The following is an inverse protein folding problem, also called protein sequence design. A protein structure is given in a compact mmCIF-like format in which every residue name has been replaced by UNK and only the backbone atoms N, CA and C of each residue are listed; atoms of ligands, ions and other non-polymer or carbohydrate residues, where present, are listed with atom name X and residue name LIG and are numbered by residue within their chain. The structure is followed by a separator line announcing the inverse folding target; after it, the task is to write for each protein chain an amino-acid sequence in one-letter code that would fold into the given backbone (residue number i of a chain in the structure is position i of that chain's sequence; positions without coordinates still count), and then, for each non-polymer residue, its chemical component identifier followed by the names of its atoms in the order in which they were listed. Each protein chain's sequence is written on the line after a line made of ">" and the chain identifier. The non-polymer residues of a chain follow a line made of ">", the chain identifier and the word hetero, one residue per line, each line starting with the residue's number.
data_IF_156514861528
#
_entry.id   IF_156514861528
#
_cell.length_a   1.000
_cell.length_b   1.000
_cell.length_c   1.000
_cell.angle_alpha   90.00
_cell.angle_beta   90.00
_cell.angle_gamma   90.00
#
_symmetry.space_group_name_H-M   'P 1'
#
loop_
_entity.id
_entity.type
_entity.pdbx_description
1 polymer ?
#
# COMPACT_ATOMS: atom_id res chain seq x y z
N UNK A 1 -36.13 -65.11 25.69
CA UNK A 1 -35.57 -64.33 24.77
C UNK A 1 -34.73 -62.95 24.48
N UNK A 2 -33.60 -62.42 24.36
CA UNK A 2 -33.00 -61.30 25.51
C UNK A 2 -33.57 -60.52 24.71
N UNK A 3 -33.52 -58.79 24.83
CA UNK A 3 -33.60 -57.88 24.09
C UNK A 3 -33.22 -56.70 25.46
N UNK A 4 -32.19 -56.56 25.78
CA UNK A 4 -31.73 -55.10 26.68
C UNK A 4 -30.14 -55.50 26.62
N UNK A 5 -29.55 -54.90 25.82
CA UNK A 5 -27.98 -54.77 25.41
C UNK A 5 -27.55 -53.51 24.69
N UNK A 6 -28.18 -52.44 24.98
CA UNK A 6 -27.30 -51.71 24.22
C UNK A 6 -27.08 -49.87 25.28
N UNK A 7 -27.75 -50.41 26.73
CA UNK A 7 -27.52 -48.95 27.51
C UNK A 7 -26.29 -48.32 27.99
N UNK A 8 -25.51 -49.62 27.71
CA UNK A 8 -23.95 -49.40 28.43
C UNK A 8 -22.91 -49.12 28.57
N UNK A 9 -22.53 -47.64 27.25
CA UNK A 9 -21.52 -47.68 27.23
C UNK A 9 -21.20 -46.34 26.89
N UNK A 10 -21.96 -45.17 27.53
CA UNK A 10 -21.41 -43.88 28.19
C UNK A 10 -21.11 -43.50 28.94
N UNK A 11 -20.84 -44.24 30.06
CA UNK A 11 -20.70 -43.95 31.42
C UNK A 11 -19.31 -44.50 32.06
N UNK A 12 -18.51 -44.59 31.45
CA UNK A 12 -16.50 -44.70 31.95
C UNK A 12 -15.70 -43.82 30.93
N UNK A 13 -15.68 -42.81 30.91
CA UNK A 13 -14.84 -41.85 30.19
C UNK A 13 -15.04 -40.48 30.83
N UNK A 14 -15.01 -39.60 32.30
CA UNK A 14 -15.09 -38.53 32.68
C UNK A 14 -13.86 -37.63 31.94
N UNK A 15 -12.56 -37.97 31.30
CA UNK A 15 -11.35 -37.33 30.90
C UNK A 15 -11.71 -36.98 29.33
N UNK A 16 -12.60 -38.35 28.56
CA UNK A 16 -12.48 -38.11 27.01
C UNK A 16 -13.25 -36.24 26.86
N UNK A 17 -14.16 -36.29 27.96
CA UNK A 17 -15.23 -34.89 27.50
C UNK A 17 -14.13 -33.55 27.46
N UNK A 18 -13.29 -33.52 28.43
CA UNK A 18 -11.97 -32.63 28.40
C UNK A 18 -11.02 -32.72 27.03
N UNK A 19 -10.27 -33.69 27.00
CA UNK A 19 -9.46 -34.07 25.82
C UNK A 19 -10.65 -33.47 24.68
N UNK A 20 -12.07 -33.93 24.34
CA UNK A 20 -12.69 -33.61 23.27
C UNK A 20 -12.95 -32.29 22.72
N UNK A 21 -13.45 -31.40 23.84
CA UNK A 21 -13.34 -30.08 24.17
C UNK A 21 -12.26 -28.98 23.52
N UNK A 22 -11.25 -29.61 24.35
CA UNK A 22 -9.68 -29.16 23.87
C UNK A 22 -9.56 -29.69 22.32
N UNK A 23 -9.53 -30.96 21.79
CA UNK A 23 -9.46 -30.77 19.97
C UNK A 23 -10.15 -30.06 19.12
N UNK A 24 -11.56 -29.98 20.02
CA UNK A 24 -12.74 -29.06 19.25
C UNK A 24 -12.43 -27.69 19.27
N UNK A 25 -11.72 -27.11 20.34
CA UNK A 25 -11.13 -25.76 20.31
C UNK A 25 -9.64 -25.69 19.28
N UNK A 26 -9.10 -26.46 19.41
CA UNK A 26 -7.55 -26.44 18.82
C UNK A 26 -8.04 -26.40 16.67
N UNK A 27 -9.15 -27.18 16.72
CA UNK A 27 -9.52 -27.54 15.26
C UNK A 27 -10.60 -26.22 15.39
N UNK A 28 -10.70 -25.04 15.87
CA UNK A 28 -11.67 -24.12 15.86
C UNK A 28 -10.41 -22.82 15.09
N UNK A 29 -9.78 -23.26 16.11
CA UNK A 29 -8.96 -22.05 15.85
C UNK A 29 -8.00 -22.04 14.39
N UNK A 30 -8.00 -23.02 13.69
CA UNK A 30 -7.39 -23.05 12.39
C UNK A 30 -8.48 -22.59 11.29
N UNK A 31 -9.24 -22.20 11.54
CA UNK A 31 -10.81 -21.55 10.42
C UNK A 31 -10.89 -20.32 10.04
N UNK A 32 -9.44 -19.44 10.41
CA UNK A 32 -9.95 -17.92 10.50
C UNK A 32 -10.01 -17.55 8.84
N UNK A 33 -10.95 -18.02 8.41
CA UNK A 33 -11.66 -17.51 6.57
C UNK A 33 -11.58 -15.85 6.82
N UNK A 34 -11.27 -15.19 5.94
CA UNK A 34 -11.63 -14.47 5.49
C UNK A 34 -10.05 -13.29 4.74
N UNK A 35 -10.60 -12.14 4.41
CA UNK A 35 -9.72 -11.40 3.69
C UNK A 35 -8.84 -10.90 4.13
N UNK A 36 -7.10 -10.82 3.98
CA UNK A 36 -6.52 -10.52 4.58
C UNK A 36 -5.70 -8.93 4.22
N UNK A 37 -5.79 -7.46 5.12
CA UNK A 37 -5.00 -6.81 4.90
C UNK A 37 -3.87 -6.65 5.33
N UNK A 38 -2.35 -6.53 4.81
CA UNK A 38 -1.12 -6.02 4.99
C UNK A 38 -1.07 -4.80 5.40
N UNK A 39 -0.96 -3.96 6.61
CA UNK A 39 -0.32 -2.79 6.52
C UNK A 39 1.20 -2.99 6.10
N UNK A 40 1.85 -2.70 5.47
CA UNK A 40 3.39 -2.53 5.40
C UNK A 40 4.04 -1.03 5.55
N UNK A 41 4.48 -0.78 6.41
CA UNK A 41 4.64 0.39 6.93
C UNK A 41 6.77 0.71 6.70
N UNK A 42 7.22 1.30 5.95
CA UNK A 42 8.51 1.49 5.54
C UNK A 42 9.21 2.75 6.85
N UNK A 43 10.62 2.21 6.75
CA UNK A 43 10.83 3.24 7.19
C UNK A 43 11.23 5.10 7.26
N UNK A 44 10.33 5.67 8.15
CA UNK A 44 10.13 6.62 8.04
C UNK A 44 8.73 7.51 8.56
N UNK A 45 7.75 6.47 9.42
CA UNK A 45 7.15 7.24 9.67
C UNK A 45 6.29 5.93 10.50
N UNK A 46 4.30 6.03 10.92
CA UNK A 46 3.47 4.95 11.07
C UNK A 46 2.37 5.12 10.67
N UNK A 47 1.60 4.03 10.79
CA UNK A 47 0.20 4.03 9.91
C UNK A 47 -0.99 3.95 11.75
N UNK A 48 -1.80 4.65 10.98
CA UNK A 48 -2.78 4.86 12.38
C UNK A 48 -4.10 4.77 11.96
N UNK A 49 -5.12 4.05 12.24
CA UNK A 49 -6.74 4.16 12.33
C UNK A 49 -7.18 5.16 12.74
N UNK A 50 -8.50 5.78 12.16
CA UNK A 50 -8.81 7.14 12.97
C UNK A 50 -9.67 6.65 14.34
N UNK A 51 -10.20 4.90 14.54
CA UNK A 51 -10.60 4.45 15.31
C UNK A 51 -9.49 4.28 16.77
N UNK A 52 -7.99 4.21 16.46
CA UNK A 52 -7.35 3.75 17.51
C UNK A 52 -6.91 2.55 17.59
N UNK A 53 -7.85 1.60 16.80
CA UNK A 53 -7.88 0.41 16.80
C UNK A 53 -6.34 -0.09 16.62
N UNK A 54 -5.76 0.34 15.10
CA UNK A 54 -5.00 -0.15 14.61
C UNK A 54 -3.71 0.73 14.68
N UNK A 55 -2.42 0.49 15.28
CA UNK A 55 -1.42 1.67 14.95
C UNK A 55 0.01 0.69 14.55
N UNK A 56 0.30 1.05 13.31
CA UNK A 56 1.73 0.00 12.86
C UNK A 56 2.87 1.17 12.50
N UNK A 57 3.30 0.50 13.43
CA UNK A 57 5.45 1.54 13.34
C UNK A 57 5.93 1.17 12.14
N UNK A 58 6.85 2.18 12.06
CA UNK A 58 8.15 2.06 11.00
C UNK A 58 8.73 0.75 11.26
N UNK A 59 8.50 -0.03 10.16
CA UNK A 59 9.34 -1.11 9.78
C UNK A 59 8.32 -2.37 9.89
N UNK A 60 7.40 -2.11 10.48
CA UNK A 60 6.52 -3.32 10.62
C UNK A 60 5.40 -3.43 9.69
N UNK A 61 5.06 -4.92 9.53
CA UNK A 61 3.69 -5.28 8.95
C UNK A 61 2.84 -5.73 9.93
N UNK A 62 1.61 -5.12 9.55
CA UNK A 62 0.45 -5.56 10.46
C UNK A 62 -0.39 -6.48 9.44
N UNK A 63 -0.77 -7.17 9.89
CA UNK A 63 -1.82 -8.20 9.52
C UNK A 63 -3.15 -8.20 10.01
N UNK A 64 -4.62 -7.60 8.84
CA UNK A 64 -5.75 -7.24 9.82
C UNK A 64 -7.16 -8.40 8.68
N UNK A 65 -7.54 -9.59 9.86
CA UNK A 65 -8.42 -10.50 9.12
C UNK A 65 -9.67 -9.31 9.12
N UNK A 66 -10.26 -9.85 7.72
CA UNK A 66 -11.39 -8.86 7.13
C UNK A 66 -12.78 -9.59 7.00
N UNK A 67 -13.26 -10.59 7.94
CA UNK A 67 -14.21 -12.04 7.80
C UNK A 67 -15.96 -10.94 7.29
N UNK A 68 -15.88 -10.15 7.72
CA UNK A 68 -17.40 -9.59 7.65
C UNK A 68 -17.99 -8.21 7.11
N UNK A 69 -19.15 -7.62 7.12
CA UNK A 69 -19.24 -6.72 6.39
C UNK A 69 -19.32 -5.64 7.70
N UNK A 70 -18.66 -5.53 8.39
CA UNK A 70 -18.84 -4.27 9.51
C UNK A 70 -17.54 -3.73 9.75
N UNK A 71 -16.68 -4.34 9.00
CA UNK A 71 -15.40 -3.08 9.49
C UNK A 71 -15.38 -1.97 7.95
N UNK A 72 -14.82 -1.02 8.91
CA UNK A 72 -15.36 0.23 8.38
C UNK A 72 -14.10 0.95 9.16
N UNK A 73 -13.00 1.17 8.35
CA UNK A 73 -11.44 1.75 9.15
C UNK A 73 -10.86 2.94 8.02
N UNK A 74 -10.27 4.31 8.67
CA UNK A 74 -9.90 5.10 8.10
C UNK A 74 -8.41 4.86 8.68
N UNK A 75 -7.55 5.05 7.29
CA UNK A 75 -6.06 4.56 8.06
C UNK A 75 -5.27 6.09 7.43
N UNK A 76 -4.60 6.86 8.37
CA UNK A 76 -3.57 8.07 7.92
C UNK A 76 -2.32 7.17 8.40
N UNK A 77 -1.46 7.90 7.35
CA UNK A 77 -0.05 7.77 7.37
C UNK A 77 0.90 8.93 8.13
N UNK A 78 1.21 8.92 9.22
CA UNK A 78 1.85 9.96 9.82
C UNK A 78 3.28 9.72 9.75
N UNK A 79 4.01 10.47 8.83
CA UNK A 79 5.56 10.37 8.64
C UNK A 79 6.50 11.26 9.65
N UNK A 80 7.35 10.52 10.52
CA UNK A 80 8.45 10.61 11.58
C UNK A 80 9.06 12.14 11.09
N UNK A 81 10.09 12.63 11.94
CA UNK A 81 10.71 13.94 11.81
C UNK A 81 11.75 13.92 10.86
N UNK A 82 11.57 14.68 9.70
CA UNK A 82 12.88 14.86 9.00
C UNK A 82 11.86 13.90 7.29
N UNK A 83 10.98 13.35 7.58
CA UNK A 83 10.11 12.57 6.56
C UNK A 83 8.83 13.50 5.71
N UNK A 84 8.43 12.86 4.75
CA UNK A 84 7.17 13.20 4.27
C UNK A 84 6.22 12.29 4.04
N UNK A 85 5.19 11.95 3.65
CA UNK A 85 4.31 11.10 3.53
C UNK A 85 3.96 11.37 2.28
N UNK A 86 4.23 11.05 0.93
CA UNK A 86 4.43 11.09 -0.42
C UNK A 86 2.71 10.90 -1.02
N UNK A 87 2.27 9.84 -0.35
CA UNK A 87 0.91 8.83 -0.63
C UNK A 87 0.93 7.41 -0.82
N UNK A 88 -0.60 6.98 -0.75
CA UNK A 88 -0.04 5.38 -0.99
C UNK A 88 0.82 4.62 -1.87
N UNK A 89 1.16 3.77 -2.55
CA UNK A 89 2.15 2.86 -3.17
C UNK A 89 0.64 2.33 -4.67
N UNK A 90 1.24 2.98 -5.23
CA UNK A 90 0.32 1.93 -6.49
C UNK A 90 1.05 0.55 -6.44
N UNK A 91 0.32 -0.32 -6.52
CA UNK A 91 0.79 -2.12 -6.83
C UNK A 91 -0.85 -2.44 -7.28
N UNK A 92 -0.62 -3.61 -7.72
CA UNK A 92 -1.65 -5.02 -7.33
C UNK A 92 -2.18 -5.57 -6.30
N UNK A 93 -3.29 -5.36 -6.16
CA UNK A 93 -3.73 -5.62 -4.34
C UNK A 93 -3.36 -4.44 -3.82
N UNK A 94 -3.24 -3.12 -4.49
CA UNK A 94 -2.46 -2.23 -3.26
C UNK A 94 -3.79 -1.05 -3.05
N UNK A 95 -4.47 -0.40 -1.88
CA UNK A 95 -5.74 0.31 -1.63
C UNK A 95 -4.89 1.93 -1.99
N UNK A 96 -5.46 2.46 -2.42
CA UNK A 96 -5.24 4.09 -2.40
C UNK A 96 -4.00 4.58 -2.79
N UNK A 97 -3.56 3.42 -3.74
CA UNK A 97 -2.43 4.14 -4.41
C UNK A 97 -2.39 4.93 -5.71
N UNK A 98 -3.90 5.90 -6.20
CA UNK A 98 -4.22 7.11 -6.63
C UNK A 98 -4.92 8.53 -6.17
N UNK A 99 -5.01 8.05 -4.72
CA UNK A 99 -5.30 9.24 -3.46
C UNK A 99 -4.30 10.64 -3.31
N UNK A 100 -2.84 10.31 -3.99
CA UNK A 100 -1.59 11.28 -3.41
C UNK A 100 -1.62 11.00 -1.24
N UNK A 101 -2.15 12.10 -0.73
CA UNK A 101 -1.73 12.07 0.68
C UNK A 101 -3.06 12.02 1.39
N UNK A 102 -4.13 11.81 0.60
CA UNK A 102 -5.43 11.37 1.18
C UNK A 102 -5.64 10.29 2.06
N UNK A 103 -6.23 10.47 3.59
CA UNK A 103 -6.51 9.49 3.92
C UNK A 103 -7.24 8.39 3.56
N UNK A 104 -6.71 6.53 3.94
CA UNK A 104 -7.32 5.74 3.31
C UNK A 104 -8.51 5.04 3.95
N UNK A 105 -9.76 5.09 3.43
CA UNK A 105 -10.89 4.61 3.99
C UNK A 105 -10.96 2.99 3.60
N UNK A 106 -11.08 1.99 4.24
CA UNK A 106 -11.37 0.67 3.76
C UNK A 106 -12.94 -0.02 4.84
N UNK A 107 -13.37 -0.47 3.51
CA UNK A 107 -14.59 -0.67 4.14
C UNK A 107 -15.96 -1.79 3.89
N UNK A 108 -16.72 -2.75 3.96
CA UNK A 108 -17.36 -3.55 4.02
C UNK A 108 -18.58 -3.38 3.46
N UNK A 109 -19.10 -2.40 4.96
CA UNK A 109 -20.45 -2.21 4.56
C UNK A 109 -21.58 -2.33 3.90
N UNK A 110 -20.80 -1.94 2.81
CA UNK A 110 -21.40 -1.96 1.13
C UNK A 110 -21.45 -3.32 0.40
N UNK A 111 -20.95 -4.29 1.45
CA UNK A 111 -21.00 -5.71 0.83
C UNK A 111 -21.62 -6.77 0.28
N UNK A 112 -23.14 -6.30 1.72
CA UNK A 112 -24.07 -7.10 1.72
C UNK A 112 -25.14 -7.38 1.18
N UNK A 113 -25.29 -6.52 -0.04
CA UNK A 113 -25.88 -6.45 -0.99
C UNK A 113 -25.56 -7.38 -2.55
N UNK A 114 -23.78 -7.47 -2.27
CA UNK A 114 -23.26 -8.15 -3.56
C UNK A 114 -22.51 -9.42 -3.50
N UNK A 115 -22.98 -10.14 -4.16
CA UNK A 115 -22.66 -11.68 -3.99
C UNK A 115 -20.91 -11.22 -4.36
N UNK A 116 -20.98 -10.79 -5.35
CA UNK A 116 -19.23 -11.06 -5.67
C UNK A 116 -18.55 -9.97 -4.89
N UNK A 117 -19.03 -9.37 -4.15
CA UNK A 117 -18.22 -8.80 -2.72
C UNK A 117 -17.81 -9.59 -2.13
N UNK A 118 -18.72 -10.05 -1.64
CA UNK A 118 -18.98 -11.67 -0.50
C UNK A 118 -17.98 -12.45 -0.90
N UNK A 119 -17.79 -12.83 -1.66
CA UNK A 119 -16.80 -13.62 -2.00
C UNK A 119 -15.20 -13.23 -1.99
N UNK A 120 -15.15 -11.80 -1.98
CA UNK A 120 -14.01 -11.66 -1.49
C UNK A 120 -13.72 -11.34 -0.09
N UNK A 121 -14.72 -11.47 0.62
CA UNK A 121 -14.41 -11.85 2.19
C UNK A 121 -14.26 -13.09 2.81
N UNK A 122 -15.01 -14.44 1.65
CA UNK A 122 -15.06 -15.56 2.00
C UNK A 122 -13.38 -16.10 1.15
N UNK A 123 -12.80 -15.64 0.41
CA UNK A 123 -11.86 -15.80 0.08
C UNK A 123 -10.68 -16.01 1.33
N UNK A 124 -10.07 -16.94 1.50
CA UNK A 124 -8.87 -17.13 2.56
C UNK A 124 -7.62 -16.90 2.44
N UNK A 125 -7.58 -17.04 0.83
CA UNK A 125 -5.83 -16.33 0.35
C UNK A 125 -5.70 -15.25 0.11
N UNK A 126 -6.78 -14.08 -0.38
CA UNK A 126 -6.47 -12.81 -1.05
C UNK A 126 -6.10 -12.16 0.00
N UNK A 127 -4.44 -11.69 -0.42
CA UNK A 127 -4.05 -10.48 0.40
C UNK A 127 -3.82 -9.00 -0.26
N UNK A 128 -4.26 -7.77 0.80
CA UNK A 128 -4.39 -6.80 -0.10
C UNK A 128 -3.62 -5.91 0.88
N UNK A 129 -3.15 -4.60 0.40
CA UNK A 129 -1.89 -4.45 0.39
C UNK A 129 -2.00 -2.71 0.57
N UNK A 130 -1.62 -2.09 2.17
CA UNK A 130 -1.60 -0.90 2.23
C UNK A 130 -0.38 -0.08 3.06
N UNK A 131 0.26 0.12 1.50
CA UNK A 131 1.71 0.87 1.77
C UNK A 131 1.48 2.15 1.49
N UNK A 132 2.07 2.91 2.97
CA UNK A 132 2.31 4.58 2.64
C UNK A 132 3.94 4.83 1.75
N UNK A 133 4.20 5.99 1.27
CA UNK A 133 5.30 6.44 0.50
C UNK A 133 6.01 7.55 1.99
N UNK A 134 7.01 6.82 3.00
CA UNK A 134 7.60 8.07 3.36
C UNK A 134 9.39 8.38 2.32
N UNK A 135 9.46 9.71 1.95
CA UNK A 135 10.81 10.33 1.83
C UNK A 135 11.61 11.23 2.67
N UNK A 136 12.72 10.68 2.52
CA UNK A 136 13.24 11.80 3.45
C UNK A 136 13.65 13.34 2.76
N UNK A 137 12.90 14.74 3.41
CA UNK A 137 13.35 15.92 3.17
C UNK A 137 14.57 16.29 2.64
N UNK A 138 15.67 15.78 3.34
CA UNK A 138 16.86 15.83 2.65
C UNK A 138 17.39 15.23 1.36
N UNK A 139 16.55 14.38 0.89
CA UNK A 139 16.61 13.73 -0.19
C UNK A 139 15.77 14.20 -0.96
N UNK A 140 14.33 15.23 -0.59
CA UNK A 140 13.79 15.60 -1.44
C UNK A 140 14.01 16.98 -2.74
N UNK A 141 13.86 16.62 -3.86
CA UNK A 141 14.27 17.62 -5.21
C UNK A 141 13.19 18.96 -4.78
N UNK A 142 13.69 20.03 -4.28
CA UNK A 142 12.66 20.90 -4.04
C UNK A 142 12.82 22.48 -5.47
N UNK A 143 11.55 22.50 -5.69
CA UNK A 143 11.65 23.30 -6.97
C UNK A 143 11.86 24.96 -6.45
N UNK A 144 12.76 25.56 -6.48
CA UNK A 144 13.35 26.77 -6.10
C UNK A 144 13.21 27.99 -6.87
N UNK A 145 12.52 27.85 -8.09
CA UNK A 145 12.07 29.03 -8.56
C UNK A 145 11.31 28.14 -10.03
N UNK A 146 10.60 29.13 -11.05
CA UNK A 146 9.89 28.49 -12.19
C UNK A 146 9.89 30.15 -12.83
N UNK A 147 10.06 29.72 -14.08
CA UNK A 147 10.13 30.88 -15.20
C UNK A 147 9.20 30.39 -16.41
N UNK A 148 8.75 31.43 -16.78
CA UNK A 148 7.77 30.82 -18.25
C UNK A 148 7.93 32.13 -19.29
N UNK A 149 8.54 31.69 -20.41
CA UNK A 149 8.67 32.34 -21.45
C UNK A 149 8.01 32.23 -22.46
N UNK A 150 6.62 32.60 -22.76
CA UNK A 150 6.07 32.23 -24.02
C UNK A 150 6.39 33.25 -25.10
N UNK A 151 7.04 32.38 -26.16
CA UNK A 151 6.59 33.10 -27.60
C UNK A 151 5.08 32.72 -28.14
N UNK A 152 5.30 33.13 -29.54
CA UNK A 152 4.23 33.18 -30.22
C UNK A 152 3.80 31.84 -31.01
N UNK A 153 5.00 30.53 -31.19
CA UNK A 153 4.66 29.73 -31.44
C UNK A 153 5.53 28.43 -30.72
N UNK A 154 5.94 28.20 -29.61
CA UNK A 154 6.30 28.00 -28.59
C UNK A 154 6.43 28.63 -26.59
N UNK A 155 6.25 27.27 -26.08
CA UNK A 155 6.20 27.77 -24.23
C UNK A 155 7.64 27.24 -23.74
N UNK A 156 8.27 27.92 -23.13
CA UNK A 156 9.48 27.66 -22.40
C UNK A 156 8.79 27.74 -20.87
N UNK A 157 9.15 26.61 -20.36
CA UNK A 157 8.90 26.67 -18.53
C UNK A 157 10.37 25.97 -17.90
N UNK A 158 10.97 27.13 -18.11
CA UNK A 158 12.37 27.03 -16.77
C UNK A 158 11.96 26.88 -15.73
N UNK A 159 12.59 25.20 -14.75
CA UNK A 159 12.53 25.22 -13.25
C UNK A 159 13.93 25.49 -13.03
N UNK A 160 14.09 25.96 -11.54
CA UNK A 160 15.17 25.88 -10.86
C UNK A 160 14.54 24.94 -9.91
N UNK A 161 15.69 23.83 -9.86
CA UNK A 161 15.97 23.16 -8.72
C UNK A 161 17.07 23.20 -8.05
N UNK A 162 16.50 22.78 -6.38
CA UNK A 162 17.71 23.10 -5.12
C UNK A 162 17.91 21.27 -5.23
N UNK A 163 18.50 21.11 -5.33
CA UNK A 163 19.35 19.57 -4.85
C UNK A 163 19.94 19.40 -3.47
N UNK A 164 19.39 18.36 -2.70
CA UNK A 164 20.27 18.17 -1.27
C UNK A 164 21.75 17.88 -1.41
N UNK A 165 22.47 18.40 -0.81
CA UNK A 165 24.46 17.75 -0.77
C UNK A 165 24.48 16.49 -1.24
N UNK A 166 23.54 15.40 -0.70
CA UNK A 166 23.66 13.97 -1.39
C UNK A 166 23.15 13.94 -2.33
N UNK A 167 22.11 14.08 -3.15
CA UNK A 167 21.35 13.69 -4.74
C UNK A 167 22.35 13.32 -5.58
N UNK A 168 22.18 12.64 -5.88
CA UNK A 168 23.00 11.77 -7.29
C UNK A 168 21.50 12.14 -8.55
N UNK A 169 21.22 12.73 -9.08
CA UNK A 169 20.32 12.62 -10.14
C UNK A 169 20.65 11.59 -11.42
N UNK A 170 20.11 10.43 -10.95
CA UNK A 170 19.56 10.18 -12.34
C UNK A 170 18.15 9.86 -12.90
N UNK A 171 18.11 10.49 -13.64
CA UNK A 171 16.66 11.02 -14.28
C UNK A 171 16.23 9.74 -15.47
N UNK A 172 15.74 8.83 -15.07
CA UNK A 172 15.23 7.60 -16.05
C UNK A 172 13.98 8.20 -16.72
N UNK A 173 12.95 9.03 -16.31
CA UNK A 173 11.80 9.97 -16.83
C UNK A 173 12.29 10.93 -17.83
N UNK A 174 12.74 10.78 -19.38
CA UNK A 174 12.11 11.55 -19.63
C UNK A 174 10.36 11.51 -20.24
N UNK A 175 10.04 12.92 -20.08
CA UNK A 175 8.50 12.76 -19.91
C UNK A 175 8.46 12.79 -21.37
N UNK A 176 7.68 11.52 -21.80
CA UNK A 176 7.07 11.13 -22.99
C UNK A 176 5.59 11.45 -22.94
N UNK A 177 4.96 13.13 -23.90
CA UNK A 177 3.95 13.27 -23.73
C UNK A 177 3.74 14.90 -23.26
N UNK A 178 4.18 15.13 -24.31
CA UNK A 178 3.02 16.60 -24.40
C UNK A 178 2.95 16.37 -26.16
N UNK A 179 1.85 16.38 -26.59
CA UNK A 179 1.53 16.87 -28.18
C UNK A 179 1.68 17.79 -28.43
N UNK A 180 2.13 19.04 -28.00
CA UNK A 180 2.09 20.25 -28.56
C UNK A 180 3.40 20.75 -28.00
N UNK A 181 4.34 21.17 -28.74
CA UNK A 181 5.89 21.31 -28.53
C UNK A 181 5.97 22.05 -26.83
N UNK A 182 6.06 21.67 -26.23
CA UNK A 182 6.71 22.22 -24.67
C UNK A 182 8.19 21.75 -24.20
N UNK A 183 9.19 22.75 -24.56
CA UNK A 183 10.22 22.26 -24.16
C UNK A 183 10.73 22.74 -22.43
N UNK A 184 11.02 21.43 -21.67
CA UNK A 184 11.41 21.64 -20.25
C UNK A 184 12.86 22.21 -20.35
N UNK A 185 13.28 22.94 -19.25
CA UNK A 185 14.98 23.03 -19.39
C UNK A 185 14.80 23.04 -17.88
N UNK A 186 16.30 22.67 -17.74
CA UNK A 186 15.99 21.79 -16.10
C UNK A 186 17.66 22.47 -16.02
N UNK A 187 17.57 23.39 -14.69
CA UNK A 187 19.09 23.81 -14.62
C UNK A 187 18.98 24.13 -13.00
N UNK A 188 20.86 23.75 -12.46
CA UNK A 188 21.23 23.39 -11.49
C UNK A 188 22.04 24.87 -10.75
N UNK A 189 21.43 25.67 -9.60
CA UNK A 189 22.43 26.65 -9.76
C UNK A 189 23.06 27.67 -10.53
N UNK A 190 21.96 27.95 -11.80
CA UNK A 190 22.58 28.53 -12.65
C UNK A 190 23.29 27.83 -14.11
N UNK A 191 23.23 27.06 -13.76
CA UNK A 191 24.19 25.97 -14.84
C UNK A 191 23.34 24.85 -15.40
N UNK A 192 23.17 24.69 -16.88
CA UNK A 192 22.07 24.17 -17.67
C UNK A 192 22.83 22.30 -17.09
N UNK A 193 21.90 21.33 -16.91
CA UNK A 193 22.55 20.31 -16.49
C UNK A 193 22.51 19.46 -18.22
N UNK A 194 23.65 20.03 -18.66
CA UNK A 194 24.35 18.99 -20.18
C UNK A 194 25.24 18.44 -19.54
N UNK A 195 24.72 17.13 -18.91
CA UNK A 195 25.50 15.84 -19.39
C UNK A 195 24.95 15.08 -17.78
N UNK A 196 24.21 14.08 -18.24
CA UNK A 196 24.72 12.80 -18.81
C UNK A 196 23.67 11.56 -19.86
N UNK A 197 23.41 12.50 -20.98
CA UNK A 197 22.72 11.41 -21.66
C UNK A 197 23.46 10.64 -22.28
N UNK A 198 23.63 9.52 -21.59
CA UNK A 198 24.28 7.80 -21.40
C UNK A 198 23.40 7.65 -23.30
N UNK A 199 24.18 7.13 -24.35
CA UNK A 199 23.52 7.06 -25.94
C UNK A 199 22.56 6.55 -25.72
N UNK A 200 21.50 6.29 -26.88
CA UNK A 200 20.20 5.98 -26.91
C UNK A 200 20.54 4.39 -27.28
N UNK A 201 19.61 4.02 -25.92
CA UNK A 201 19.86 2.26 -25.78
C UNK A 201 18.65 1.93 -27.15
N UNK A 202 19.95 1.98 -28.70
CA UNK A 202 18.69 1.49 -29.31
C UNK A 202 18.48 -0.24 -28.61
N UNK A 203 16.90 -0.01 -28.61
CA UNK A 203 16.10 -1.43 -28.81
C UNK A 203 15.77 -1.89 -30.26
N UNK A 204 16.69 -3.02 -30.51
CA UNK A 204 17.24 -2.97 -31.60
C UNK A 204 15.45 -3.66 -32.51
N UNK A 205 14.98 -3.37 -32.94
CA UNK A 205 13.45 -4.13 -33.70
C UNK A 205 14.16 -5.53 -34.41
N UNK A 206 13.75 -6.34 -33.23
CA UNK A 206 14.03 -7.74 -33.46
C UNK A 206 12.05 -8.16 -33.80
N UNK A 207 12.01 -8.17 -35.32
CA UNK A 207 11.08 -9.24 -36.40
C UNK A 207 9.95 -9.46 -36.06
#
# INVERSE_FOLDING_TARGET
>A
MPSQSFSRLTSRYPSIKRLGILATFLMAVLLVTGCKVHIIVPVGGKVISQSGTYECTSGQLCEIDVSDTSFDETFVAQADPEFEFLGWRLRENGFCGKKGTAPCRLFTTAFANYDTLMQFLQADDDVYYLEPIFARQDEMLVVSGYSLEAGREDAVLTLELTLPSTSILSLPYLFTGVEDEVSVSITFNGAPLTALVGEPIDWGSTT
#
